data_IF_843013764747
#
_entry.id   IF_843013764747
#
_cell.length_a   1.000
_cell.length_b   1.000
_cell.length_c   1.000
_cell.angle_alpha   90.00
_cell.angle_beta   90.00
_cell.angle_gamma   90.00
#
_symmetry.space_group_name_H-M   'P 1'
#
loop_
_entity.id
_entity.type
_entity.pdbx_description
1 polymer ?
#
# COMPACT_ATOMS: atom_id res chain seq x y z
N UNK A 1 6.95 -5.30 -9.05
CA UNK A 1 5.99 -6.44 -9.03
C UNK A 1 6.31 -7.19 -8.10
N UNK A 2 6.38 -7.36 -6.66
CA UNK A 2 7.42 -8.42 -6.23
C UNK A 2 6.75 -8.45 -4.80
N UNK A 3 6.66 -9.33 -3.76
CA UNK A 3 6.24 -9.10 -2.45
C UNK A 3 5.41 -8.76 -1.94
N UNK A 4 4.77 -8.35 -1.16
CA UNK A 4 3.90 -7.21 -0.46
C UNK A 4 3.41 -5.73 -1.72
N UNK A 5 4.63 -5.45 -2.53
CA UNK A 5 4.15 -4.48 -2.86
C UNK A 5 3.04 -4.36 -4.00
N UNK A 6 2.69 -5.11 -4.73
CA UNK A 6 1.29 -5.02 -5.33
C UNK A 6 -0.01 -4.91 -4.00
N UNK A 7 -0.31 -5.22 -2.91
CA UNK A 7 -0.78 -4.62 -1.89
C UNK A 7 -0.94 -3.23 -1.85
N UNK A 8 0.40 -2.65 -1.69
CA UNK A 8 0.31 -1.60 -1.20
C UNK A 8 0.05 -0.07 -2.44
N UNK A 9 0.81 -0.38 -3.29
CA UNK A 9 0.73 0.14 -4.73
C UNK A 9 -0.57 0.09 -5.94
N UNK A 10 -1.58 0.81 -5.89
CA UNK A 10 -1.94 0.90 -7.25
C UNK A 10 -1.67 1.30 -8.31
N UNK A 11 -1.46 0.05 -8.89
CA UNK A 11 -0.44 0.39 -10.69
C UNK A 11 -1.41 1.82 -10.95
N UNK A 12 -0.72 3.03 -11.66
CA UNK A 12 -1.27 3.88 -12.37
C UNK A 12 -1.61 4.86 -11.60
N UNK A 13 -1.99 4.88 -10.41
CA UNK A 13 -2.87 5.19 -9.11
C UNK A 13 -2.20 6.14 -8.56
N UNK A 14 -1.51 5.37 -7.84
CA UNK A 14 -0.51 5.57 -6.46
C UNK A 14 0.76 5.80 -6.78
N UNK A 15 0.93 4.84 -7.84
CA UNK A 15 2.38 5.17 -8.34
C UNK A 15 2.39 4.00 -9.81
N UNK A 16 3.72 3.68 -10.10
CA UNK A 16 4.05 2.43 -11.03
C UNK A 16 4.96 1.38 -10.70
N UNK A 17 4.31 0.42 -11.45
CA UNK A 17 4.85 -1.09 -10.99
C UNK A 17 5.39 -1.56 -12.09
N UNK A 18 6.64 -1.87 -12.19
CA UNK A 18 7.59 -2.41 -13.35
C UNK A 18 8.35 -4.03 -12.67
N UNK A 19 8.16 -5.02 -13.41
CA UNK A 19 8.99 -6.00 -13.02
C UNK A 19 10.56 -6.26 -12.69
N UNK A 20 10.89 -7.10 -12.22
CA UNK A 20 12.29 -6.71 -10.86
C UNK A 20 13.32 -7.00 -12.77
N UNK A 21 14.25 -5.80 -12.39
CA UNK A 21 15.40 -6.08 -13.64
C UNK A 21 14.60 -4.82 -14.71
N UNK A 22 13.93 -4.47 -14.83
CA UNK A 22 12.97 -4.02 -16.46
C UNK A 22 13.32 -2.65 -15.65
N UNK A 23 14.60 -1.83 -15.57
CA UNK A 23 15.19 -0.72 -15.76
C UNK A 23 14.52 0.36 -16.24
N UNK A 24 14.34 -0.14 -17.66
CA UNK A 24 13.68 0.82 -18.96
C UNK A 24 11.91 1.17 -18.64
N UNK A 25 11.66 -0.14 -18.50
CA UNK A 25 10.21 0.69 -18.17
C UNK A 25 10.31 1.34 -16.99
N UNK A 26 10.96 1.07 -16.16
CA UNK A 26 10.82 1.94 -14.50
C UNK A 26 11.12 3.51 -15.08
N UNK A 27 12.12 3.55 -15.61
CA UNK A 27 12.54 4.66 -15.73
C UNK A 27 11.25 5.67 -16.94
N UNK A 28 10.95 4.90 -18.02
CA UNK A 28 9.70 5.54 -18.75
C UNK A 28 8.88 5.98 -17.36
N UNK A 29 8.29 5.16 -16.65
CA UNK A 29 7.33 5.65 -15.91
C UNK A 29 7.36 6.63 -14.77
N UNK A 30 9.20 6.83 -14.24
CA UNK A 30 9.51 7.52 -13.53
C UNK A 30 9.34 9.39 -14.29
N UNK A 31 9.56 9.20 -15.52
CA UNK A 31 10.20 10.73 -16.20
C UNK A 31 8.34 10.86 -16.75
N UNK A 32 7.24 9.68 -17.10
CA UNK A 32 5.60 10.16 -16.68
C UNK A 32 5.11 10.79 -15.36
N UNK A 33 5.87 10.58 -14.37
CA UNK A 33 5.20 10.96 -13.35
C UNK A 33 5.95 12.31 -12.99
N UNK A 34 6.83 12.37 -13.42
CA UNK A 34 7.64 13.92 -13.06
C UNK A 34 7.62 14.94 -13.76
N UNK A 35 7.72 14.54 -15.74
CA UNK A 35 7.49 15.85 -16.20
C UNK A 35 6.45 16.39 -16.45
N UNK A 36 5.72 16.18 -15.64
CA UNK A 36 4.18 17.58 -15.46
C UNK A 36 3.86 17.21 -14.21
N UNK A 37 3.96 18.72 -13.79
CA UNK A 37 3.32 19.40 -12.05
C UNK A 37 2.24 18.37 -11.90
N UNK A 38 1.14 18.67 -12.23
CA UNK A 38 -0.28 18.23 -11.97
C UNK A 38 -0.65 17.28 -12.09
N UNK A 39 0.56 16.09 -12.79
CA UNK A 39 0.14 14.33 -12.33
C UNK A 39 1.09 14.04 -11.53
N UNK A 40 2.09 14.49 -11.17
CA UNK A 40 2.44 14.59 -9.82
C UNK A 40 2.37 14.78 -8.64
N UNK A 41 1.48 16.03 -8.69
CA UNK A 41 0.22 16.48 -7.44
C UNK A 41 -0.63 15.81 -7.61
N UNK A 42 -1.22 15.06 -8.60
CA UNK A 42 -2.19 13.58 -8.47
C UNK A 42 -1.86 12.60 -7.80
N UNK A 43 -0.82 11.83 -8.41
CA UNK A 43 0.16 10.78 -7.58
C UNK A 43 0.48 10.73 -6.22
N UNK A 44 1.03 12.11 -5.83
CA UNK A 44 1.22 12.23 -4.42
C UNK A 44 -0.20 12.36 -3.32
N UNK A 45 -0.97 13.03 -3.85
CA UNK A 45 -2.34 13.08 -3.15
C UNK A 45 -2.95 11.59 -3.14
N UNK A 46 -2.86 10.55 -4.18
CA UNK A 46 -3.71 9.29 -4.76
C UNK A 46 -2.64 8.78 -3.37
N UNK A 47 -1.31 8.76 -3.62
CA UNK A 47 -0.45 8.09 -2.49
C UNK A 47 -0.49 8.41 -1.21
N UNK A 48 -1.14 9.64 -1.22
CA UNK A 48 -1.36 10.07 0.85
C UNK A 48 -2.66 9.15 0.99
N UNK A 49 -3.82 9.38 -0.07
CA UNK A 49 -4.70 9.21 0.53
C UNK A 49 -4.87 7.61 0.89
N UNK A 50 -4.39 7.12 0.27
CA UNK A 50 -3.80 5.14 -0.02
C UNK A 50 -3.19 5.16 1.39
N UNK A 51 -2.13 5.59 1.45
CA UNK A 51 -1.62 5.22 2.72
C UNK A 51 -2.18 5.61 4.59
N UNK A 52 -3.26 6.39 4.17
CA UNK A 52 -3.96 7.03 5.67
C UNK A 52 -4.87 6.00 5.61
N UNK A 53 -5.37 4.77 4.60
CA UNK A 53 -6.32 3.39 4.66
C UNK A 53 -5.29 2.83 5.49
N UNK A 54 -4.16 2.19 5.61
CA UNK A 54 -3.30 1.64 7.17
C UNK A 54 -2.53 2.20 7.94
N UNK A 55 -3.53 3.66 8.34
CA UNK A 55 -2.81 3.96 9.50
C UNK A 55 -3.16 3.41 10.67
N UNK A 56 -1.88 3.49 11.67
CA UNK A 56 -1.94 2.47 12.91
C UNK A 56 -3.71 2.82 13.82
N UNK A 57 -3.76 3.44 13.92
CA UNK A 57 -4.96 4.22 14.51
C UNK A 57 -6.13 3.01 14.00
N UNK A 58 -6.27 2.84 12.70
CA UNK A 58 -7.06 1.86 12.08
C UNK A 58 -6.68 0.64 11.92
N UNK A 59 -5.61 0.37 12.27
CA UNK A 59 -5.25 -1.20 11.68
C UNK A 59 -5.07 -2.03 13.39
N UNK A 60 -4.70 -0.82 14.20
CA UNK A 60 -4.29 -1.51 15.36
C UNK A 60 -5.37 -2.50 15.98
N UNK A 61 -6.55 -1.47 16.36
CA UNK A 61 -7.66 -2.32 16.85
C UNK A 61 -7.93 -3.61 16.50
N UNK A 62 -7.98 -3.80 14.87
CA UNK A 62 -8.32 -4.83 14.30
C UNK A 62 -7.06 -6.38 14.87
N UNK A 63 -5.91 -5.98 14.34
CA UNK A 63 -4.83 -6.73 15.66
C UNK A 63 -5.22 -6.95 16.87
N UNK A 64 -5.97 -6.40 17.68
CA UNK A 64 -6.32 -6.16 19.47
C UNK A 64 -7.70 -7.10 19.64
N UNK A 65 -8.25 -6.69 18.58
CA UNK A 65 -9.76 -7.71 18.43
C UNK A 65 -9.71 -8.83 17.91
N UNK A 66 -8.65 -9.75 17.16
CA UNK A 66 -8.28 -10.60 16.95
C UNK A 66 -8.13 -11.63 17.85
N UNK A 67 -6.62 -10.99 18.61
CA UNK A 67 -6.01 -11.81 20.44
C UNK A 67 -6.79 -11.71 20.83
N UNK A 68 -8.48 -9.79 20.77
CA UNK A 68 -8.59 -10.66 21.98
C UNK A 68 -10.31 -12.19 21.87
N UNK A 69 -10.35 -11.97 20.72
CA UNK A 69 -11.56 -13.43 19.82
C UNK A 69 -10.79 -14.56 20.04
N UNK A 70 -9.35 -14.81 19.66
CA UNK A 70 -8.55 -16.04 19.94
C UNK A 70 -8.05 -16.35 21.79
N UNK A 71 -8.31 -15.62 22.33
CA UNK A 71 -8.10 -15.79 24.13
C UNK A 71 -9.36 -16.46 24.28
N UNK A 72 -10.22 -15.32 23.99
CA UNK A 72 -11.95 -16.15 24.18
C UNK A 72 -12.21 -17.30 24.51
N UNK A 73 -11.85 -17.80 22.38
CA UNK A 73 -12.00 -19.05 21.87
C UNK A 73 -11.22 -19.96 22.66
N UNK A 74 -9.98 -19.74 23.07
CA UNK A 74 -9.10 -20.73 23.82
C UNK A 74 -9.49 -21.14 25.59
N UNK A 75 -9.85 -19.82 25.97
CA UNK A 75 -10.45 -20.23 27.30
C UNK A 75 -11.98 -21.53 27.51
N UNK A 76 -12.45 -21.57 26.43
CA UNK A 76 -13.05 -22.34 26.76
C UNK A 76 -13.13 -23.90 26.12
N UNK A 77 -11.91 -23.99 26.51
CA UNK A 77 -11.51 -25.84 26.92
C UNK A 77 -10.94 -26.17 28.04
N UNK A 78 -11.99 -25.83 29.11
CA UNK A 78 -11.80 -26.43 30.30
C UNK A 78 -12.81 -27.63 30.57
#
# INVERSE_FOLDING_TARGET
NTGGIPELNVDGVTGFMTNVGDVKAMAEKAVYILEDDERLQQFKDNALARAKEFDLSLILPLYEDYYREVIERSKVTA
#
